data_IF_208331056586
#
_entry.id   IF_208331056586
#
_cell.length_a   1.000
_cell.length_b   1.000
_cell.length_c   1.000
_cell.angle_alpha   90.00
_cell.angle_beta   90.00
_cell.angle_gamma   90.00
#
_symmetry.space_group_name_H-M   'P 1'
#
loop_
_entity.id
_entity.type
_entity.pdbx_description
1 polymer ?
#
# COMPACT_ATOMS: atom_id res chain seq x y z
N UNK A 1 4.14 -32.83 27.37
CA UNK A 1 5.46 -33.32 26.92
C UNK A 1 5.60 -32.95 25.50
N UNK A 2 6.66 -32.90 25.23
CA UNK A 2 6.92 -32.87 23.67
C UNK A 2 6.56 -33.73 22.75
N UNK A 3 5.86 -34.03 22.08
CA UNK A 3 6.08 -34.85 20.79
C UNK A 3 6.91 -34.41 19.41
N UNK A 4 7.69 -35.29 19.10
CA UNK A 4 8.54 -35.27 18.07
C UNK A 4 7.75 -36.20 17.05
N UNK A 5 7.56 -35.42 15.98
CA UNK A 5 7.02 -35.85 14.49
C UNK A 5 8.28 -36.28 14.01
N UNK A 6 7.09 -37.97 13.77
CA UNK A 6 7.89 -38.46 12.31
C UNK A 6 7.22 -38.47 11.25
N UNK A 7 8.24 -39.12 10.25
CA UNK A 7 7.32 -38.95 9.00
C UNK A 7 6.07 -39.60 8.93
N UNK A 8 5.68 -40.44 9.68
CA UNK A 8 4.23 -40.90 9.53
C UNK A 8 3.47 -40.04 10.25
N UNK A 9 3.62 -39.22 10.95
CA UNK A 9 2.69 -38.62 11.32
C UNK A 9 2.39 -37.27 9.87
N UNK A 10 3.07 -36.60 9.28
CA UNK A 10 2.82 -35.84 8.48
C UNK A 10 2.13 -36.08 6.97
N UNK A 11 1.15 -35.64 6.80
CA UNK A 11 -0.21 -35.99 5.78
C UNK A 11 0.75 -35.48 4.68
N UNK A 12 0.07 -36.09 3.64
CA UNK A 12 0.30 -35.56 2.32
C UNK A 12 0.40 -33.95 1.97
N UNK A 13 1.20 -33.37 0.83
CA UNK A 13 1.04 -31.96 0.78
C UNK A 13 -0.21 -31.84 0.08
N UNK A 14 -0.92 -32.99 -0.81
CA UNK A 14 -1.77 -32.63 -1.69
C UNK A 14 -3.29 -32.19 -0.41
N UNK A 15 -3.02 -32.56 0.55
CA UNK A 15 -4.29 -32.80 1.29
C UNK A 15 -4.42 -31.77 2.30
N UNK A 16 -2.92 -30.68 2.16
CA UNK A 16 -2.95 -29.70 2.84
C UNK A 16 -4.16 -28.61 2.70
N UNK A 17 -4.91 -27.93 3.74
CA UNK A 17 -5.96 -26.59 3.81
C UNK A 17 -5.48 -25.70 3.48
N UNK A 18 -5.71 -24.63 3.02
CA UNK A 18 -5.58 -23.11 3.17
C UNK A 18 -5.91 -22.63 4.52
N UNK A 19 -4.84 -21.38 4.56
CA UNK A 19 -5.15 -20.72 5.64
C UNK A 19 -6.45 -20.15 5.70
N UNK A 20 -7.29 -20.35 7.04
CA UNK A 20 -8.85 -19.83 7.20
C UNK A 20 -8.91 -18.32 7.14
N UNK A 21 -8.74 -17.56 5.99
CA UNK A 21 -8.70 -15.95 5.83
C UNK A 21 -9.48 -15.61 4.55
N UNK A 22 -10.69 -14.92 5.13
CA UNK A 22 -11.47 -14.51 4.08
C UNK A 22 -10.97 -13.53 3.70
N UNK A 23 -10.63 -13.36 2.11
CA UNK A 23 -10.38 -12.44 1.07
C UNK A 23 -11.60 -12.13 0.37
N UNK A 24 -10.90 -10.43 0.59
CA UNK A 24 -12.20 -9.91 0.69
C UNK A 24 -12.41 -9.32 -1.10
N UNK A 25 -13.29 -8.90 -1.44
CA UNK A 25 -13.23 -8.64 -2.85
C UNK A 25 -13.35 -6.87 -3.26
N UNK A 26 -12.66 -6.33 -2.65
CA UNK A 26 -12.47 -4.83 -2.55
C UNK A 26 -10.98 -4.84 -3.17
N UNK A 27 -10.05 -5.50 -3.09
CA UNK A 27 -8.54 -5.95 -3.15
C UNK A 27 -8.75 -5.54 -4.34
N UNK A 28 -8.29 -3.99 -5.12
CA UNK A 28 -7.98 -3.85 -6.25
C UNK A 28 -6.57 -4.07 -6.69
N UNK A 29 -6.43 -4.95 -7.79
CA UNK A 29 -5.04 -5.23 -8.76
C UNK A 29 -4.50 -6.68 -8.20
N UNK A 30 -5.63 -7.98 -6.95
CA UNK A 30 -5.01 -8.52 -6.45
C UNK A 30 -5.10 -9.42 -7.36
N UNK A 31 -5.81 -9.73 -8.50
CA UNK A 31 -5.56 -10.94 -9.15
C UNK A 31 -4.99 -10.92 -10.62
N UNK A 32 -4.26 -9.68 -10.79
CA UNK A 32 -3.06 -9.13 -12.21
C UNK A 32 -1.90 -9.74 -11.58
N UNK A 33 -1.94 -8.87 -10.02
CA UNK A 33 -0.62 -9.30 -9.51
C UNK A 33 -0.38 -10.72 -9.15
N UNK A 34 -1.73 -11.29 -8.58
CA UNK A 34 -1.15 -12.96 -8.39
C UNK A 34 -0.99 -13.92 -9.71
N UNK A 35 -1.47 -13.08 -10.47
CA UNK A 35 -1.37 -14.07 -12.03
C UNK A 35 0.35 -14.05 -12.38
N UNK A 36 0.96 -12.64 -12.34
CA UNK A 36 2.05 -12.67 -12.64
C UNK A 36 3.13 -12.98 -11.52
N UNK A 37 2.58 -13.42 -10.39
CA UNK A 37 3.63 -13.96 -9.43
C UNK A 37 3.75 -15.49 -9.43
N UNK A 38 2.18 -15.94 -9.92
CA UNK A 38 2.37 -17.79 -10.39
C UNK A 38 2.86 -17.76 -11.73
N UNK A 39 3.06 -17.12 -12.54
CA UNK A 39 4.00 -16.91 -13.75
C UNK A 39 5.47 -17.27 -13.27
N UNK A 40 5.67 -16.39 -12.74
CA UNK A 40 7.08 -16.47 -11.80
C UNK A 40 7.84 -17.43 -11.17
N UNK A 41 6.27 -18.12 -10.40
CA UNK A 41 6.83 -19.52 -9.85
C UNK A 41 6.60 -20.72 -10.95
N UNK A 42 5.68 -20.56 -11.80
CA UNK A 42 5.59 -21.31 -13.01
C UNK A 42 6.96 -21.34 -13.95
N UNK A 43 7.46 -20.56 -13.85
CA UNK A 43 8.79 -20.05 -14.72
C UNK A 43 10.40 -20.99 -14.01
N UNK A 44 9.96 -20.63 -12.54
CA UNK A 44 11.66 -20.68 -11.42
C UNK A 44 11.05 -22.16 -11.17
N UNK A 45 10.00 -22.84 -10.55
CA UNK A 45 9.82 -23.88 -9.76
C UNK A 45 10.31 -25.09 -10.57
N UNK A 46 10.46 -25.52 -11.74
CA UNK A 46 10.57 -26.42 -12.50
C UNK A 46 11.94 -26.11 -12.48
N UNK A 47 12.79 -25.24 -11.95
CA UNK A 47 14.54 -25.15 -12.51
C UNK A 47 15.46 -26.03 -10.73
N UNK A 48 16.57 -26.24 -11.20
CA UNK A 48 17.29 -26.23 -10.06
C UNK A 48 18.61 -24.98 -10.21
N UNK A 49 18.52 -24.85 -8.85
CA UNK A 49 20.10 -23.58 -8.83
C UNK A 49 21.16 -24.34 -9.40
N UNK A 50 21.93 -23.42 -10.55
CA UNK A 50 22.83 -23.97 -11.13
C UNK A 50 23.76 -22.26 -11.50
N UNK A 51 25.40 -22.43 -11.45
CA UNK A 51 25.64 -21.37 -11.96
C UNK A 51 25.10 -20.47 -13.01
N UNK A 52 24.27 -21.23 -13.83
CA UNK A 52 23.87 -20.64 -15.38
C UNK A 52 22.50 -20.60 -14.80
N UNK A 53 22.08 -21.14 -14.13
CA UNK A 53 20.35 -20.97 -14.31
C UNK A 53 19.79 -20.45 -12.97
N UNK A 54 19.98 -19.56 -12.18
CA UNK A 54 19.79 -18.98 -11.32
C UNK A 54 18.01 -18.97 -10.85
N UNK A 55 17.58 -19.71 -9.85
CA UNK A 55 16.27 -19.58 -9.31
C UNK A 55 16.25 -18.51 -7.77
N UNK A 56 15.74 -17.59 -8.34
CA UNK A 56 15.49 -16.21 -7.23
C UNK A 56 14.12 -16.77 -6.21
N UNK A 57 14.21 -16.32 -5.48
CA UNK A 57 12.95 -16.36 -4.57
C UNK A 57 11.75 -15.06 -4.99
N UNK A 58 10.78 -15.76 -4.75
CA UNK A 58 9.55 -14.09 -4.69
C UNK A 58 9.73 -13.67 -3.68
N UNK A 59 10.01 -12.33 -3.20
CA UNK A 59 9.49 -11.58 -1.96
C UNK A 59 8.57 -10.32 -2.15
N UNK A 60 7.42 -10.54 -1.20
CA UNK A 60 6.67 -9.51 -1.37
C UNK A 60 7.03 -8.32 -0.12
N UNK A 61 7.87 -7.70 -0.37
CA UNK A 61 7.96 -6.62 0.54
C UNK A 61 7.01 -5.29 0.25
N UNK A 62 6.52 -4.98 1.19
CA UNK A 62 5.19 -3.69 1.65
C UNK A 62 5.21 -3.45 3.41
N UNK A 63 5.02 -2.39 3.91
CA UNK A 63 4.81 -2.04 4.82
C UNK A 63 3.47 -3.22 5.71
N UNK A 64 3.85 -3.04 7.02
CA UNK A 64 2.86 -3.84 7.98
C UNK A 64 0.96 -3.11 7.46
N UNK A 65 0.11 -4.02 7.40
CA UNK A 65 -1.38 -3.97 7.01
C UNK A 65 -1.51 -3.57 5.83
N UNK A 66 -0.48 -3.91 4.68
CA UNK A 66 -0.36 -3.67 3.46
C UNK A 66 -1.33 -4.16 2.43
N UNK A 67 -1.79 -5.49 3.24
CA UNK A 67 -2.66 -6.64 2.46
C UNK A 67 -1.67 -7.71 2.25
N UNK A 68 -0.63 -7.40 2.67
CA UNK A 68 0.61 -9.10 2.52
C UNK A 68 0.05 -10.32 3.11
N UNK A 69 -0.25 -10.75 3.69
CA UNK A 69 -0.63 -11.65 4.18
C UNK A 69 -2.05 -12.21 3.71
N UNK A 70 -3.19 -11.02 3.45
CA UNK A 70 -4.08 -11.25 2.26
C UNK A 70 -3.91 -12.07 1.19
N UNK A 71 -2.79 -11.03 0.34
CA UNK A 71 -2.29 -11.55 -0.94
C UNK A 71 -1.60 -12.70 -1.25
N UNK A 72 -0.71 -13.08 -0.11
CA UNK A 72 -0.19 -14.62 0.51
C UNK A 72 -0.79 -15.78 0.45
N UNK A 73 -1.98 -15.19 0.79
CA UNK A 73 -3.36 -16.21 1.16
C UNK A 73 -4.11 -16.47 -0.25
N UNK A 74 -3.86 -15.29 -1.01
CA UNK A 74 -4.71 -15.37 -2.42
C UNK A 74 -4.00 -16.52 -3.22
N UNK A 75 -2.48 -15.62 -3.24
CA UNK A 75 -1.73 -16.76 -4.12
C UNK A 75 -1.55 -17.71 -3.84
N UNK A 76 -1.28 -18.33 -2.20
CA UNK A 76 -1.68 -19.87 -1.97
C UNK A 76 -2.90 -20.52 -3.06
N UNK A 77 -4.00 -19.89 -2.86
CA UNK A 77 -5.23 -20.67 -3.54
C UNK A 77 -4.95 -20.57 -5.14
N UNK A 78 -4.33 -19.60 -5.55
CA UNK A 78 -4.09 -19.98 -6.80
C UNK A 78 -2.78 -20.50 -6.96
N UNK A 79 -1.67 -21.00 -6.37
CA UNK A 79 -1.08 -22.11 -6.67
C UNK A 79 -1.85 -23.43 -5.97
N UNK A 80 -2.47 -23.30 -5.53
CA UNK A 80 -3.13 -24.86 -4.98
C UNK A 80 -4.11 -24.90 -6.13
N UNK A 81 -4.75 -24.14 -6.77
CA UNK A 81 -5.24 -24.74 -7.75
C UNK A 81 -4.43 -25.10 -9.52
N UNK A 82 -3.35 -24.78 -9.12
CA UNK A 82 -2.60 -25.12 -10.32
C UNK A 82 -2.16 -26.69 -10.34
N UNK A 83 -2.63 -27.75 -11.47
CA UNK A 83 -2.07 -29.46 -11.38
C UNK A 83 -0.82 -29.11 -11.00
N UNK A 84 -0.65 -30.47 -9.77
CA UNK A 84 0.83 -30.76 -9.56
C UNK A 84 1.44 -29.53 -8.83
N UNK A 85 1.12 -28.75 -8.39
CA UNK A 85 1.26 -27.63 -7.08
C UNK A 85 1.49 -27.78 -6.05
N UNK A 86 2.13 -27.61 -4.96
CA UNK A 86 1.55 -28.21 -3.52
C UNK A 86 2.51 -27.14 -2.47
N UNK A 87 1.46 -25.83 -2.22
CA UNK A 87 1.79 -25.06 -1.94
C UNK A 87 2.15 -25.58 -0.27
N UNK A 88 2.84 -25.13 0.53
CA UNK A 88 2.64 -24.59 2.00
C UNK A 88 2.93 -23.43 2.31
N UNK A 89 1.53 -22.94 3.42
CA UNK A 89 1.34 -21.93 4.25
C UNK A 89 2.37 -22.04 5.76
N UNK A 90 3.14 -21.53 5.63
CA UNK A 90 3.41 -20.71 7.55
C UNK A 90 3.25 -19.35 7.64
N UNK A 91 3.04 -19.34 8.75
CA UNK A 91 3.59 -17.40 9.41
C UNK A 91 3.85 -17.25 10.77
N UNK A 92 4.43 -16.31 10.67
CA UNK A 92 5.24 -15.74 12.06
C UNK A 92 4.27 -14.21 12.58
N UNK A 93 3.10 -14.52 11.84
CA UNK A 93 2.43 -13.23 12.59
C UNK A 93 0.95 -13.67 13.62
N UNK A 94 0.75 -13.36 14.39
CA UNK A 94 -1.19 -13.38 15.01
C UNK A 94 -1.07 -14.49 15.00
N UNK A 95 -2.70 -14.14 15.27
CA UNK A 95 -3.77 -15.58 16.13
C UNK A 95 -3.73 -16.96 15.91
N UNK A 96 -2.67 -17.25 14.31
CA UNK A 96 -2.19 -18.61 14.06
C UNK A 96 -0.46 -18.81 13.91
N UNK A 97 0.40 -17.15 15.00
CA UNK A 97 1.24 -17.45 13.93
C UNK A 97 2.58 -18.62 14.94
N UNK A 98 3.09 -19.08 14.38
CA UNK A 98 4.07 -19.91 15.08
C UNK A 98 5.06 -19.17 15.95
N UNK A 99 5.09 -18.55 17.34
CA UNK A 99 6.07 -18.19 18.20
C UNK A 99 7.47 -19.34 18.53
N UNK A 100 8.57 -18.34 18.37
CA UNK A 100 9.92 -18.92 18.93
C UNK A 100 10.05 -19.14 19.98
N UNK A 101 9.94 -20.66 20.65
CA UNK A 101 10.28 -21.27 22.27
C UNK A 101 11.30 -20.54 22.96
N UNK A 102 11.57 -20.21 23.98
CA UNK A 102 12.73 -19.82 24.98
C UNK A 102 13.65 -21.25 24.63
N UNK A 103 15.04 -21.01 24.09
CA UNK A 103 16.02 -22.07 24.21
C UNK A 103 16.19 -23.02 22.44
N UNK A 104 14.64 -22.49 22.12
CA UNK A 104 15.01 -23.36 20.43
C UNK A 104 15.62 -22.76 19.68
N UNK A 105 16.16 -23.38 18.91
CA UNK A 105 16.93 -22.16 17.94
C UNK A 105 15.96 -21.53 16.33
N UNK A 106 16.54 -20.69 15.87
CA UNK A 106 15.53 -20.48 14.29
C UNK A 106 15.32 -21.49 13.64
N UNK A 107 16.13 -22.51 13.00
CA UNK A 107 16.06 -23.25 12.33
C UNK A 107 14.80 -24.23 12.77
N UNK A 108 14.98 -24.60 13.98
CA UNK A 108 13.95 -25.26 15.12
C UNK A 108 12.68 -24.60 14.86
N UNK A 109 12.38 -23.43 15.00
CA UNK A 109 11.16 -22.71 14.98
C UNK A 109 10.51 -22.69 13.48
N UNK A 110 11.64 -23.03 12.66
CA UNK A 110 10.74 -22.84 10.79
C UNK A 110 10.62 -24.18 10.94
N UNK A 111 11.11 -25.06 11.18
CA UNK A 111 10.89 -26.86 10.88
C UNK A 111 9.67 -27.08 11.68
N UNK A 112 9.80 -26.52 13.27
CA UNK A 112 8.58 -26.95 13.56
C UNK A 112 6.67 -26.16 12.97
N UNK A 113 7.31 -24.89 12.70
CA UNK A 113 6.13 -24.36 11.61
C UNK A 113 5.50 -25.03 10.64
N UNK A 114 6.74 -25.39 9.77
CA UNK A 114 6.31 -26.04 8.69
C UNK A 114 5.42 -27.73 8.90
N UNK A 115 6.15 -28.40 10.07
CA UNK A 115 5.80 -29.87 10.56
C UNK A 115 4.48 -29.66 11.29
N UNK A 116 3.89 -28.59 11.83
CA UNK A 116 2.14 -28.13 12.51
C UNK A 116 1.35 -28.03 11.16
N UNK A 117 1.99 -27.15 9.91
CA UNK A 117 1.20 -27.06 8.87
C UNK A 117 0.74 -28.63 8.07
N UNK A 118 1.86 -29.73 8.42
CA UNK A 118 1.96 -30.56 7.56
C UNK A 118 1.23 -31.98 8.75
N UNK A 119 0.60 -31.21 9.88
CA UNK A 119 -0.55 -32.45 10.93
C UNK A 119 -1.65 -32.28 10.14
N UNK A 120 -2.45 -33.78 10.08
CA UNK A 120 -3.84 -33.77 9.88
C UNK A 120 -4.70 -33.07 10.28
N UNK A 121 -4.64 -32.90 11.64
CA UNK A 121 -5.13 -31.98 12.40
C UNK A 121 -4.40 -31.18 13.49
N UNK A 122 -4.48 -30.04 13.09
CA UNK A 122 -4.06 -28.74 13.65
C UNK A 122 -4.34 -28.53 15.18
N UNK A 123 -2.99 -28.75 15.78
CA UNK A 123 -3.08 -29.30 17.40
C UNK A 123 -3.02 -28.07 18.02
N UNK A 124 -3.60 -28.45 19.01
CA UNK A 124 -4.31 -27.14 19.80
C UNK A 124 -3.25 -26.71 20.60
N UNK A 125 -1.88 -27.30 21.09
CA UNK A 125 -0.97 -27.02 21.51
C UNK A 125 0.38 -27.03 20.29
N UNK A 126 0.93 -25.94 19.44
CA UNK A 126 1.67 -26.07 18.42
C UNK A 126 3.34 -25.72 19.02
N UNK A 127 3.28 -25.57 20.56
CA UNK A 127 4.54 -25.27 21.00
C UNK A 127 4.96 -26.90 21.56
N UNK A 128 3.53 -27.56 21.78
CA UNK A 128 4.21 -29.53 21.92
C UNK A 128 5.21 -29.61 21.06
N UNK A 129 4.90 -29.49 19.63
CA UNK A 129 5.47 -30.13 18.74
C UNK A 129 7.19 -29.89 18.70
N UNK A 130 7.84 -31.05 18.06
CA UNK A 130 9.10 -30.55 17.03
C UNK A 130 9.42 -31.49 16.21
N UNK A 131 10.03 -31.37 15.17
CA UNK A 131 10.26 -31.78 13.87
C UNK A 131 11.88 -31.75 13.69
N UNK A 132 12.52 -32.65 13.25
CA UNK A 132 14.27 -32.57 13.27
C UNK A 132 13.97 -32.44 11.63
N UNK A 133 15.28 -31.89 10.83
CA UNK A 133 15.44 -31.66 9.30
C UNK A 133 15.27 -33.08 8.32
N UNK A 134 15.89 -34.16 9.30
CA UNK A 134 15.94 -35.31 8.12
C UNK A 134 14.44 -35.97 8.09
N UNK A 135 13.96 -35.47 9.04
CA UNK A 135 12.49 -36.22 8.87
C UNK A 135 11.30 -35.48 8.38
N UNK A 136 11.94 -33.91 8.22
CA UNK A 136 11.22 -33.37 6.59
C UNK A 136 11.72 -33.60 5.81
N UNK A 137 12.85 -32.99 5.45
CA UNK A 137 13.28 -33.37 3.88
C UNK A 137 13.06 -35.03 3.28
N UNK A 138 13.09 -35.81 4.14
CA UNK A 138 12.76 -37.34 4.13
C UNK A 138 10.69 -37.11 3.26
N UNK A 139 10.34 -36.51 4.50
CA UNK A 139 8.81 -36.56 3.79
C UNK A 139 8.76 -35.56 3.00
N UNK A 140 9.46 -34.67 2.55
CA UNK A 140 9.01 -33.72 1.21
C UNK A 140 9.64 -34.43 -0.20
N UNK A 141 10.67 -35.35 0.19
CA UNK A 141 11.34 -36.20 -1.58
C UNK A 141 10.46 -37.11 -1.67
N UNK A 142 9.27 -37.29 -0.77
CA UNK A 142 8.45 -38.53 -0.81
C UNK A 142 6.94 -37.66 -1.64
N UNK A 143 6.88 -36.49 -2.19
CA UNK A 143 5.89 -35.67 -2.86
C UNK A 143 6.13 -35.85 -3.96
N UNK A 144 5.33 -35.88 -4.59
CA UNK A 144 5.10 -35.97 -5.88
C UNK A 144 4.45 -34.82 -6.40
N UNK A 145 5.54 -33.42 -6.98
CA UNK A 145 4.72 -32.48 -7.31
C UNK A 145 5.95 -31.16 -7.53
N UNK A 146 5.46 -30.07 -7.47
CA UNK A 146 6.38 -28.79 -7.40
C UNK A 146 5.93 -28.41 -5.94
N UNK A 147 6.67 -28.02 -5.06
CA UNK A 147 6.27 -27.59 -3.71
C UNK A 147 6.68 -26.32 -3.66
N UNK A 148 5.91 -24.94 -3.29
CA UNK A 148 6.28 -24.04 -3.20
C UNK A 148 5.66 -23.60 -1.29
N UNK A 149 7.10 -23.16 -1.20
CA UNK A 149 6.97 -22.86 0.77
C UNK A 149 6.97 -21.16 0.36
N UNK A 150 5.86 -20.76 1.11
CA UNK A 150 5.05 -19.29 1.78
C UNK A 150 5.08 -19.31 2.95
N UNK A 151 5.88 -18.05 2.83
CA UNK A 151 6.08 -17.41 4.40
C UNK A 151 6.04 -16.66 4.78
N UNK A 152 4.58 -16.16 5.76
CA UNK A 152 4.32 -14.90 6.23
C UNK A 152 5.03 -14.04 7.23
N UNK A 153 5.62 -13.01 7.00
CA UNK A 153 6.50 -11.94 7.65
C UNK A 153 7.96 -12.95 8.30
N UNK A 154 8.44 -13.26 7.41
CA UNK A 154 9.54 -13.65 7.88
C UNK A 154 10.67 -13.28 8.71
N UNK A 155 10.59 -12.10 8.89
CA UNK A 155 11.21 -11.08 9.32
C UNK A 155 11.15 -11.10 10.83
N UNK A 156 10.09 -11.29 10.73
CA UNK A 156 9.97 -11.56 12.60
C UNK A 156 10.60 -12.75 13.47
N UNK A 157 11.07 -13.71 12.24
CA UNK A 157 11.83 -14.64 12.54
C UNK A 157 13.62 -14.70 12.50
N UNK A 158 13.81 -13.75 11.46
CA UNK A 158 15.12 -13.31 11.04
C UNK A 158 14.95 -12.08 10.86
N UNK A 159 15.35 -10.91 11.73
CA UNK A 159 15.07 -9.87 12.22
C UNK A 159 16.60 -8.89 11.33
N UNK A 160 16.91 -8.41 10.40
CA UNK A 160 17.67 -7.40 10.08
C UNK A 160 18.73 -7.54 10.89
N UNK A 161 19.92 -7.81 10.17
CA UNK A 161 21.76 -8.15 11.22
C UNK A 161 21.48 -9.54 12.13
N UNK A 162 20.83 -10.72 11.43
CA UNK A 162 20.80 -11.76 12.40
C UNK A 162 21.88 -12.29 11.45
N UNK A 163 22.51 -12.55 12.26
CA UNK A 163 24.40 -13.40 11.84
C UNK A 163 24.29 -14.97 11.60
N UNK A 164 22.96 -15.50 12.04
CA UNK A 164 22.42 -16.93 12.23
C UNK A 164 21.94 -17.19 10.93
N UNK A 165 22.89 -17.96 10.40
CA UNK A 165 22.71 -18.38 8.67
C UNK A 165 22.34 -19.96 8.64
N UNK A 166 21.53 -20.34 9.76
CA UNK A 166 21.22 -21.87 9.29
C UNK A 166 20.12 -21.46 8.49
N UNK A 167 18.52 -20.99 9.05
CA UNK A 167 17.66 -20.64 8.41
C UNK A 167 17.71 -20.12 6.93
N UNK A 168 18.63 -19.63 6.44
CA UNK A 168 19.04 -19.09 5.45
C UNK A 168 19.49 -19.73 4.63
N UNK A 169 20.80 -21.01 5.14
CA UNK A 169 21.12 -22.33 4.23
C UNK A 169 20.24 -23.45 4.49
N UNK A 170 19.07 -23.61 5.22
CA UNK A 170 18.30 -24.46 4.99
C UNK A 170 17.14 -24.08 3.98
N UNK A 171 16.58 -22.73 4.18
CA UNK A 171 15.62 -22.20 3.20
C UNK A 171 16.31 -22.39 1.60
N UNK A 172 17.33 -22.24 1.31
CA UNK A 172 18.25 -22.25 0.23
C UNK A 172 18.39 -23.80 -0.31
N UNK A 173 18.80 -24.19 0.55
CA UNK A 173 19.09 -26.10 0.22
C UNK A 173 17.73 -26.58 -0.02
N UNK A 174 16.59 -26.41 0.33
CA UNK A 174 15.36 -27.15 0.52
C UNK A 174 14.44 -26.78 -0.30
N UNK A 175 14.27 -25.37 0.04
CA UNK A 175 13.49 -24.86 -1.09
C UNK A 175 13.41 -24.09 -1.95
N UNK A 176 14.86 -23.85 -2.59
CA UNK A 176 15.38 -23.07 -3.73
C UNK A 176 16.17 -23.66 -4.50
N UNK A 177 17.15 -24.11 -4.32
CA UNK A 177 18.05 -24.78 -5.34
C UNK A 177 17.98 -25.98 -6.01
N UNK A 178 17.10 -26.81 -5.19
CA UNK A 178 16.11 -28.21 -5.81
C UNK A 178 15.59 -27.83 -6.59
N UNK A 179 15.30 -28.53 -7.72
CA UNK A 179 14.23 -28.92 -8.68
C UNK A 179 12.72 -29.00 -8.30
N UNK A 180 11.46 -28.57 -8.75
CA UNK A 180 10.51 -28.40 -8.01
C UNK A 180 10.35 -28.20 -6.80
N UNK A 181 11.40 -26.64 -6.25
CA UNK A 181 11.30 -26.46 -5.16
C UNK A 181 10.98 -24.84 -5.09
N UNK A 182 10.07 -24.59 -4.77
CA UNK A 182 10.09 -22.60 -4.76
C UNK A 182 10.00 -22.01 -3.11
N UNK A 183 10.04 -20.67 -3.07
CA UNK A 183 10.43 -19.93 -2.19
C UNK A 183 9.49 -18.66 -1.92
N UNK A 184 8.51 -18.53 -1.62
CA UNK A 184 7.87 -17.30 -1.58
C UNK A 184 7.77 -16.80 -0.18
N UNK A 185 8.11 -15.44 0.17
CA UNK A 185 8.00 -14.44 1.54
C UNK A 185 7.98 -13.36 1.68
N UNK A 186 7.16 -12.87 2.86
CA UNK A 186 6.36 -11.73 3.04
C UNK A 186 7.73 -10.73 4.15
N UNK A 187 8.03 -9.61 4.44
CA UNK A 187 8.54 -8.98 4.76
C UNK A 187 7.97 -7.47 5.27
N UNK A 188 8.20 -7.03 6.37
CA UNK A 188 7.66 -5.20 6.66
C UNK A 188 9.24 -4.36 6.46
N UNK A 189 10.04 -5.35 6.65
CA UNK A 189 11.23 -4.33 6.49
C UNK A 189 11.73 -3.78 5.06
N UNK A 190 12.20 -2.53 5.40
CA UNK A 190 12.53 -1.92 3.97
C UNK A 190 13.40 -2.43 3.15
N UNK A 191 13.45 -2.56 1.84
CA UNK A 191 14.63 -3.07 1.10
C UNK A 191 15.75 -2.77 0.97
N UNK A 192 17.09 -3.34 1.16
CA UNK A 192 18.08 -3.01 0.64
C UNK A 192 18.56 -4.52 0.09
N UNK A 193 19.45 -4.60 -1.25
CA UNK A 193 19.96 -5.68 -1.63
C UNK A 193 20.58 -6.72 -0.68
N UNK A 194 21.46 -6.56 0.28
CA UNK A 194 21.82 -6.92 1.41
C UNK A 194 21.12 -7.84 2.23
N UNK A 195 20.03 -7.46 2.09
CA UNK A 195 18.99 -8.04 3.22
C UNK A 195 18.57 -9.48 2.23
N UNK A 196 18.79 -9.90 1.45
CA UNK A 196 18.07 -11.12 0.48
C UNK A 196 19.56 -12.09 1.06
N UNK A 197 20.71 -11.68 1.13
CA UNK A 197 21.55 -12.48 1.60
C UNK A 197 21.81 -12.78 2.94
N UNK A 198 20.68 -11.99 3.28
CA UNK A 198 20.55 -12.58 5.40
C UNK A 198 19.24 -13.57 5.23
N UNK A 199 18.48 -13.71 3.79
CA UNK A 199 16.87 -15.03 4.16
C UNK A 199 17.55 -16.03 3.39
N UNK A 200 18.35 -15.90 2.15
CA UNK A 200 19.05 -16.85 1.33
C UNK A 200 20.60 -17.57 1.22
N UNK A 201 21.10 -16.73 1.79
CA UNK A 201 22.54 -17.19 2.33
C UNK A 201 23.03 -16.92 1.06
N UNK A 202 22.93 -16.16 0.05
CA UNK A 202 24.51 -15.46 -0.91
C UNK A 202 23.52 -14.13 -1.41
N UNK A 203 24.42 -13.92 -2.49
CA UNK A 203 24.39 -12.47 -3.59
C UNK A 203 23.31 -13.00 -4.72
N UNK A 204 22.31 -12.72 -4.81
CA UNK A 204 20.71 -13.15 -5.33
C UNK A 204 20.46 -11.96 -6.00
N UNK A 205 19.32 -11.70 -7.49
CA UNK A 205 18.71 -11.20 -7.56
C UNK A 205 17.86 -11.27 -7.43
N UNK A 206 16.83 -10.42 -6.52
CA UNK A 206 14.84 -11.28 -6.33
C UNK A 206 14.40 -11.28 -7.74
N UNK A 207 13.71 -11.48 -7.84
CA UNK A 207 12.39 -10.65 -8.60
C UNK A 207 11.35 -10.23 -7.77
N UNK A 208 11.23 -8.80 -7.90
CA UNK A 208 10.31 -8.53 -6.71
C UNK A 208 9.58 -7.61 -7.77
N UNK A 209 8.28 -8.37 -7.68
CA UNK A 209 6.92 -7.81 -8.81
C UNK A 209 7.32 -6.71 -9.03
N UNK A 210 7.50 -5.29 -10.15
CA UNK A 210 7.55 -4.36 -10.10
C UNK A 210 6.06 -4.08 -10.09
N UNK A 211 5.55 -3.62 -8.95
CA UNK A 211 4.33 -3.32 -8.29
C UNK A 211 3.88 -1.40 -9.33
N UNK A 212 4.67 -1.23 -10.09
CA UNK A 212 5.09 0.00 -11.07
C UNK A 212 3.84 -0.42 -12.08
N UNK A 213 3.68 -1.90 -12.73
CA UNK A 213 2.58 -2.11 -13.23
C UNK A 213 1.37 -1.99 -12.87
N UNK A 214 0.70 -1.56 -11.41
CA UNK A 214 -0.55 -1.62 -11.73
C UNK A 214 -1.40 -0.13 -11.26
N UNK A 215 -1.08 1.04 -12.98
CA UNK A 215 -1.13 2.14 -12.69
C UNK A 215 -2.13 2.10 -14.26
N UNK A 216 -2.86 0.69 -13.90
CA UNK A 216 -4.32 1.46 -14.68
C UNK A 216 -5.80 0.59 -13.69
N UNK A 217 -5.71 2.12 -13.40
CA UNK A 217 -7.29 2.34 -12.89
C UNK A 217 -8.26 1.55 -13.74
N UNK A 218 -9.37 0.49 -13.16
CA UNK A 218 -10.15 -0.32 -13.68
C UNK A 218 -10.57 0.95 -14.70
N UNK A 219 -11.56 1.38 -15.80
CA UNK A 219 -12.61 1.80 -16.29
C UNK A 219 -14.24 2.28 -15.58
N UNK A 220 -13.99 1.76 -14.53
CA UNK A 220 -15.25 1.52 -13.62
C UNK A 220 -15.12 1.22 -12.30
N UNK A 221 -14.04 1.23 -11.38
CA UNK A 221 -13.24 1.24 -9.88
C UNK A 221 -12.86 2.89 -9.59
N UNK A 222 -13.37 2.87 -8.14
CA UNK A 222 -12.37 3.71 -6.89
C UNK A 222 -11.06 3.38 -7.04
N UNK A 223 -9.89 4.29 -7.06
CA UNK A 223 -8.96 4.51 -6.18
C UNK A 223 -8.97 4.29 -5.02
N UNK A 224 -8.00 3.37 -3.93
CA UNK A 224 -7.71 3.15 -2.65
C UNK A 224 -6.77 3.23 -2.31
N UNK A 225 -6.33 4.64 -2.35
CA UNK A 225 -5.09 4.85 -1.61
C UNK A 225 -4.97 4.69 -0.31
N UNK A 226 -4.11 3.36 -0.18
CA UNK A 226 -3.96 3.16 1.82
C UNK A 226 -2.79 4.18 2.17
N UNK A 227 -2.98 5.14 2.59
CA UNK A 227 -2.00 6.47 3.17
C UNK A 227 -0.74 6.31 3.43
N UNK A 228 -0.52 5.16 4.25
CA UNK A 228 0.65 4.83 4.93
C UNK A 228 1.69 4.69 3.65
N UNK A 229 1.33 3.86 3.10
CA UNK A 229 1.83 3.58 1.75
C UNK A 229 1.99 4.35 0.48
N UNK A 230 0.89 5.31 0.45
CA UNK A 230 1.08 6.55 -0.37
C UNK A 230 2.02 7.13 0.28
N UNK A 231 2.45 7.86 1.26
CA UNK A 231 3.54 8.52 1.69
C UNK A 231 4.63 8.19 1.69
N UNK A 232 4.81 6.54 1.54
CA UNK A 232 6.76 6.07 1.21
C UNK A 232 6.60 5.59 -0.40
N UNK A 233 5.66 5.85 -1.40
CA UNK A 233 6.20 5.98 -2.47
C UNK A 233 6.01 6.77 -3.16
N UNK A 234 5.26 8.06 -2.07
CA UNK A 234 5.46 9.50 -2.65
C UNK A 234 7.09 9.91 -2.38
N UNK A 235 7.47 9.41 -1.39
CA UNK A 235 9.14 9.33 -0.92
C UNK A 235 10.26 8.82 -1.99
N UNK A 236 9.25 7.86 -2.38
CA UNK A 236 10.31 6.69 -3.15
C UNK A 236 10.26 7.39 -4.85
N UNK A 237 9.16 8.54 -5.32
CA UNK A 237 9.30 8.84 -6.12
C UNK A 237 9.22 10.22 -6.18
N UNK A 238 9.92 10.39 -5.15
CA UNK A 238 10.41 11.87 -5.18
C UNK A 238 9.31 12.85 -4.78
N UNK A 239 8.16 12.95 -4.92
CA UNK A 239 7.08 13.56 -4.80
C UNK A 239 7.17 13.95 -2.94
N UNK A 240 8.33 14.44 -2.09
CA UNK A 240 8.48 14.50 -0.77
C UNK A 240 7.53 15.42 0.04
N UNK A 241 6.60 16.35 -0.75
CA UNK A 241 5.49 17.06 -0.24
C UNK A 241 4.36 16.59 0.06
N UNK A 242 4.10 15.56 -0.77
CA UNK A 242 2.63 14.84 -0.53
C UNK A 242 2.96 14.09 0.13
N UNK A 243 4.46 13.28 0.09
CA UNK A 243 4.80 12.29 1.51
C UNK A 243 4.08 12.45 2.45
N UNK A 244 5.05 13.89 2.87
CA UNK A 244 4.66 14.99 4.28
C UNK A 244 3.36 15.33 4.21
N UNK A 245 2.41 15.65 3.79
CA UNK A 245 0.70 16.03 3.68
C UNK A 245 0.20 14.61 4.39
N UNK A 246 0.12 13.56 3.79
CA UNK A 246 0.37 12.02 4.05
C UNK A 246 0.46 11.95 5.80
N UNK A 247 1.78 11.60 5.70
CA UNK A 247 2.22 12.00 7.08
C UNK A 247 1.92 13.08 8.42
N UNK A 248 1.65 14.43 7.67
CA UNK A 248 1.06 15.06 8.60
C UNK A 248 -0.70 15.12 9.09
N UNK A 249 -1.37 14.00 8.14
CA UNK A 249 -2.61 13.72 8.63
C UNK A 249 -2.48 12.75 9.48
N UNK A 250 -1.99 12.01 9.57
CA UNK A 250 -1.89 11.24 10.81
C UNK A 250 -1.36 11.81 12.26
N UNK A 251 -0.81 12.58 12.31
CA UNK A 251 -0.50 13.58 13.79
C UNK A 251 -1.51 14.47 14.24
N UNK A 252 -1.75 15.19 12.72
CA UNK A 252 -2.86 16.33 12.86
C UNK A 252 -4.42 15.70 12.90
N UNK A 253 -4.86 14.32 12.65
CA UNK A 253 -5.98 13.21 13.25
C UNK A 253 -5.72 13.16 14.81
N UNK A 254 -5.02 13.43 15.23
CA UNK A 254 -4.53 12.88 16.77
C UNK A 254 -5.47 13.89 17.67
N UNK A 255 -5.51 15.24 16.95
CA UNK A 255 -5.96 16.14 17.82
C UNK A 255 -7.37 16.84 16.83
N UNK A 256 -8.90 16.21 17.15
CA UNK A 256 -9.46 16.56 16.28
C UNK A 256 -10.34 17.91 16.79
N UNK A 257 -9.71 18.52 17.64
CA UNK A 257 -10.28 20.01 18.03
C UNK A 257 -10.06 21.13 17.36
N UNK A 258 -8.38 20.72 16.66
CA UNK A 258 -7.43 21.71 16.11
C UNK A 258 -8.34 21.87 14.13
N UNK A 259 -8.64 21.01 14.16
CA UNK A 259 -9.52 21.20 12.64
C UNK A 259 -8.27 20.95 11.69
N UNK A 260 -7.01 20.81 11.90
CA UNK A 260 -5.82 20.69 11.06
C UNK A 260 -6.07 19.45 10.19
N UNK A 261 -6.70 18.06 10.67
CA UNK A 261 -6.48 17.04 10.41
C UNK A 261 -7.95 17.32 9.14
N UNK A 262 -9.01 17.87 9.29
CA UNK A 262 -9.45 18.01 8.33
C UNK A 262 -8.81 19.16 6.86
N UNK A 263 -7.71 19.79 7.66
CA UNK A 263 -7.31 20.63 6.43
C UNK A 263 -6.64 19.95 5.64
N UNK A 264 -5.77 19.22 5.92
CA UNK A 264 -4.96 18.04 5.51
C UNK A 264 -5.49 16.82 4.99
N UNK A 265 -6.74 17.04 5.21
CA UNK A 265 -7.59 15.68 4.51
C UNK A 265 -8.03 16.37 3.45
N UNK A 266 -8.78 17.32 3.10
CA UNK A 266 -9.07 17.93 2.14
C UNK A 266 -7.87 18.30 1.29
N UNK A 267 -6.58 18.40 1.40
CA UNK A 267 -5.78 18.94 0.64
C UNK A 267 -5.38 17.53 0.30
N UNK A 268 -5.12 16.60 0.41
CA UNK A 268 -5.18 15.22 0.01
C UNK A 268 -6.19 15.09 -0.45
N UNK A 269 -6.91 15.31 -0.65
CA UNK A 269 -8.07 14.48 -1.42
C UNK A 269 -7.76 15.62 -2.86
N UNK A 270 -7.63 17.20 -2.86
CA UNK A 270 -7.52 17.35 -4.29
C UNK A 270 -6.00 17.18 -4.99
N UNK A 271 -5.03 16.61 -4.05
CA UNK A 271 -4.18 16.12 -4.59
C UNK A 271 -4.44 14.76 -4.99
N UNK A 272 -5.27 13.53 -4.88
CA UNK A 272 -5.41 12.78 -5.39
C UNK A 272 -6.15 12.23 -6.49
N UNK A 273 -7.49 13.40 -6.41
CA UNK A 273 -8.20 13.54 -7.70
C UNK A 273 -7.49 14.24 -8.67
N UNK A 274 -6.64 15.22 -8.50
CA UNK A 274 -5.66 15.52 -9.38
C UNK A 274 -5.09 14.07 -10.40
N UNK A 275 -4.15 13.27 -9.95
CA UNK A 275 -3.52 12.79 -10.19
C UNK A 275 -4.49 11.41 -10.67
N UNK A 276 -5.61 11.17 -10.42
CA UNK A 276 -6.76 10.21 -10.77
C UNK A 276 -7.36 10.72 -12.37
N UNK A 277 -7.31 12.10 -12.26
CA UNK A 277 -7.44 13.29 -13.62
C UNK A 277 -6.77 12.98 -14.60
N UNK A 278 -4.81 13.11 -14.05
CA UNK A 278 -3.64 12.60 -15.24
C UNK A 278 -3.76 11.20 -15.61
N UNK A 279 -4.08 9.97 -15.02
CA UNK A 279 -4.34 8.87 -14.84
C UNK A 279 -4.71 8.57 -15.84
N UNK A 280 -6.79 9.27 -15.74
CA UNK A 280 -7.22 8.80 -16.56
C UNK A 280 -7.77 9.62 -18.11
N UNK A 281 -6.79 10.79 -17.91
CA UNK A 281 -6.77 11.57 -19.10
C UNK A 281 -8.30 12.39 -19.09
N UNK A 282 -8.90 12.53 -18.06
CA UNK A 282 -10.63 13.09 -18.23
C UNK A 282 -10.59 14.27 -16.63
N UNK A 283 -11.53 14.93 -16.67
CA UNK A 283 -11.49 15.90 -15.56
C UNK A 283 -11.53 15.73 -14.19
N UNK A 284 -12.07 13.89 -13.74
CA UNK A 284 -11.82 13.64 -12.65
C UNK A 284 -13.35 14.26 -11.82
N UNK A 285 -13.02 14.36 -10.45
CA UNK A 285 -14.34 14.93 -9.63
C UNK A 285 -14.81 16.63 -10.66
N UNK A 286 -16.02 16.65 -10.26
CA UNK A 286 -16.15 17.99 -10.58
C UNK A 286 -15.89 19.24 -9.54
N UNK A 287 -15.84 18.68 -8.11
CA UNK A 287 -15.16 20.05 -7.48
C UNK A 287 -13.92 20.01 -7.74
N UNK A 288 -13.08 19.37 -8.17
CA UNK A 288 -11.62 19.91 -9.05
C UNK A 288 -12.15 21.49 -10.25
N UNK A 289 -12.71 21.39 -10.66
CA UNK A 289 -13.10 22.56 -11.41
C UNK A 289 -12.23 22.16 -13.05
N UNK A 290 -12.27 21.34 -13.20
CA UNK A 290 -10.98 21.09 -14.55
C UNK A 290 -12.00 20.84 -15.71
N UNK A 291 -11.05 21.15 -16.96
CA UNK A 291 -12.13 21.33 -17.98
C UNK A 291 -12.52 19.53 -18.67
N UNK A 292 -13.53 19.01 -19.29
CA UNK A 292 -13.46 18.13 -19.52
C UNK A 292 -12.88 16.73 -19.90
N UNK A 293 -11.22 17.31 -20.69
CA UNK A 293 -10.83 16.97 -21.51
C UNK A 293 -9.01 17.56 -20.77
N UNK A 294 -8.49 17.54 -19.44
CA UNK A 294 -7.77 18.23 -18.80
C UNK A 294 -6.22 17.58 -19.38
N UNK A 295 -6.16 16.71 -19.86
CA UNK A 295 -4.67 16.02 -20.59
C UNK A 295 -3.91 16.08 -19.77
N UNK A 296 -3.73 16.65 -18.42
CA UNK A 296 -2.69 16.74 -17.57
C UNK A 296 -1.06 15.68 -17.78
N UNK A 297 -0.60 16.12 -18.26
CA UNK A 297 0.81 15.75 -18.17
C UNK A 297 1.55 15.60 -16.89
N UNK A 298 1.96 16.48 -15.95
CA UNK A 298 2.15 16.47 -14.93
C UNK A 298 1.26 17.45 -13.59
N UNK A 299 1.95 16.55 -12.50
CA UNK A 299 1.16 17.11 -11.11
C UNK A 299 2.67 17.25 -10.26
N UNK A 300 2.14 18.71 -9.51
CA UNK A 300 2.85 19.59 -8.55
C UNK A 300 2.74 19.32 -7.34
N UNK A 301 3.21 19.02 -6.31
CA UNK A 301 2.65 19.66 -5.09
C UNK A 301 3.32 20.41 -4.25
N UNK A 302 3.03 21.49 -3.35
CA UNK A 302 3.74 22.10 -2.77
C UNK A 302 3.26 22.76 -1.34
N UNK A 303 3.96 23.04 -0.45
CA UNK A 303 3.78 24.27 0.83
C UNK A 303 4.38 25.36 0.35
N UNK A 304 3.52 26.57 0.40
CA UNK A 304 3.85 27.94 0.26
C UNK A 304 4.28 28.24 1.58
N UNK A 305 5.74 29.15 1.60
CA UNK A 305 5.79 29.52 2.84
C UNK A 305 5.16 30.14 3.65
N UNK A 306 4.99 30.17 4.73
CA UNK A 306 4.23 30.98 5.97
C UNK A 306 4.47 32.83 5.72
N UNK A 307 5.56 33.34 5.17
CA UNK A 307 5.69 34.64 4.48
C UNK A 307 4.13 35.22 3.54
N UNK A 308 4.61 34.35 2.96
CA UNK A 308 3.15 34.20 1.42
C UNK A 308 1.81 34.58 2.39
N UNK A 309 1.47 35.21 2.27
CA UNK A 309 -0.38 35.70 3.25
C UNK A 309 -1.58 35.83 1.98
N UNK A 310 -1.15 36.17 1.14
CA UNK A 310 -2.23 36.67 -0.24
C UNK A 310 -2.14 35.31 -1.14
N UNK A 311 -3.36 35.22 -1.70
CA UNK A 311 -2.98 34.45 -2.58
C UNK A 311 -2.62 35.30 -4.26
N UNK A 312 -2.55 36.65 -4.36
CA UNK A 312 -1.40 37.34 -5.46
C UNK A 312 0.16 36.92 -4.97
N UNK A 313 0.35 36.60 -4.00
CA UNK A 313 1.70 36.80 -3.51
C UNK A 313 2.13 34.91 -4.07
N UNK A 314 0.81 34.45 -3.62
CA UNK A 314 1.00 32.64 -3.61
C UNK A 314 1.56 32.13 -5.21
N UNK A 315 0.58 32.95 -5.69
CA UNK A 315 0.26 32.69 -7.70
C UNK A 315 2.00 33.44 -7.95
N UNK A 316 2.48 34.75 -7.52
CA UNK A 316 3.79 35.39 -7.92
C UNK A 316 5.02 34.28 -7.28
N UNK A 317 4.78 33.73 -6.55
CA UNK A 317 5.83 32.72 -5.95
C UNK A 317 5.92 31.73 -6.83
N UNK A 318 5.06 31.09 -6.78
CA UNK A 318 4.45 29.81 -8.07
C UNK A 318 5.44 30.11 -9.64
N UNK A 319 4.96 31.51 -9.48
CA UNK A 319 5.26 31.71 -11.00
C UNK A 319 7.16 31.65 -10.75
N UNK A 320 7.40 31.76 -9.99
CA UNK A 320 9.28 31.89 -9.65
C UNK A 320 10.18 30.64 -9.37
N UNK A 321 8.71 29.72 -9.31
CA UNK A 321 9.84 28.07 -9.29
C UNK A 321 10.16 27.21 -10.24
N UNK A 322 11.12 26.89 -10.49
CA UNK A 322 12.03 26.44 -11.67
C UNK A 322 11.71 25.13 -11.74
N UNK A 323 10.28 24.89 -12.67
CA UNK A 323 9.95 23.86 -12.87
C UNK A 323 9.65 23.64 -14.11
N UNK A 324 9.88 22.06 -15.27
CA UNK A 324 9.86 22.53 -16.01
C UNK A 324 8.49 22.45 -17.25
N UNK A 325 8.79 23.30 -18.32
CA UNK A 325 7.24 23.74 -18.75
C UNK A 325 6.75 22.76 -19.48
N UNK A 326 6.26 21.51 -18.91
CA UNK A 326 4.99 20.57 -19.37
C UNK A 326 3.93 20.86 -19.43
N UNK A 327 3.35 20.61 -20.18
CA UNK A 327 1.64 21.46 -20.41
C UNK A 327 0.99 20.25 -20.83
N UNK A 328 -0.48 20.37 -20.23
CA UNK A 328 -1.24 20.83 -19.19
C UNK A 328 -0.35 20.46 -18.34
N UNK A 329 -0.52 21.36 -16.96
CA UNK A 329 -0.30 20.40 -15.62
C UNK A 329 -0.97 21.25 -14.23
N UNK A 330 -0.93 20.53 -13.48
CA UNK A 330 -1.72 20.76 -12.06
C UNK A 330 -1.01 21.35 -11.24
N UNK A 331 -0.94 22.36 -10.39
CA UNK A 331 -0.43 22.22 -9.28
C UNK A 331 -1.36 22.55 -8.04
N UNK A 332 -1.22 21.69 -6.97
CA UNK A 332 -1.80 21.82 -5.32
C UNK A 332 -1.03 22.26 -4.68
N UNK A 333 -1.07 23.71 -4.25
CA UNK A 333 -0.89 24.09 -3.16
C UNK A 333 -1.22 24.54 -1.58
N UNK A 334 -0.39 24.07 -0.86
CA UNK A 334 -0.92 24.27 0.46
C UNK A 334 -0.13 25.48 1.46
N UNK A 335 -1.00 26.47 1.57
CA UNK A 335 -0.60 27.39 2.28
C UNK A 335 -0.21 27.12 3.97
N UNK A 336 1.24 27.41 4.48
CA UNK A 336 1.40 27.49 5.49
C UNK A 336 1.31 28.64 6.51
N UNK A 337 0.49 29.63 5.97
CA UNK A 337 0.78 31.00 6.65
C UNK A 337 -0.81 30.74 7.21
N UNK A 338 -0.74 31.01 8.36
CA UNK A 338 -2.20 30.60 9.88
C UNK A 338 -3.38 31.64 8.94
N UNK A 339 -2.59 33.26 8.79
CA UNK A 339 -4.05 34.55 8.23
C UNK A 339 -4.00 34.18 7.09
N UNK A 340 -3.38 33.17 6.25
CA UNK A 340 -3.90 33.42 4.93
C UNK A 340 -5.04 33.56 4.95
N UNK A 341 -5.32 34.72 3.40
CA UNK A 341 -6.42 35.25 3.42
C UNK A 341 -7.68 34.75 3.40
N UNK A 342 -7.87 33.71 2.62
CA UNK A 342 -8.77 33.12 2.11
C UNK A 342 -9.31 31.80 1.90
N UNK A 343 -7.95 31.02 1.25
CA UNK A 343 -8.04 29.99 1.27
C UNK A 343 -7.08 28.81 1.61
N UNK A 344 -6.84 27.66 2.26
CA UNK A 344 -6.34 26.27 2.92
C UNK A 344 -5.83 25.54 2.03
N UNK A 345 -6.01 25.66 0.80
CA UNK A 345 -5.57 24.93 -0.06
C UNK A 345 -6.02 25.60 -1.95
N UNK A 346 -4.92 25.56 -3.05
CA UNK A 346 -5.27 26.38 -3.90
C UNK A 346 -4.77 25.28 -4.97
N UNK A 347 -5.59 25.09 -6.07
CA UNK A 347 -5.26 24.46 -7.19
C UNK A 347 -5.35 25.14 -8.23
N UNK A 348 -4.09 25.42 -8.72
CA UNK A 348 -3.54 25.41 -10.79
C UNK A 348 -3.69 24.97 -11.67
N UNK A 349 -4.21 24.95 -12.67
CA UNK A 349 -4.01 24.39 -13.66
C UNK A 349 -3.99 25.20 -15.02
N UNK A 350 -2.60 24.76 -15.47
CA UNK A 350 -2.15 25.74 -16.63
C UNK A 350 -2.22 24.98 -17.91
N UNK A 351 -2.50 25.10 -19.06
CA UNK A 351 -2.91 24.41 -20.38
C UNK A 351 -2.00 24.29 -21.63
N UNK A 352 -1.05 26.24 -21.21
CA UNK A 352 0.21 25.99 -21.95
C UNK A 352 0.84 27.25 -21.36
N UNK A 353 1.91 27.84 -21.65
CA UNK A 353 2.69 28.71 -21.03
C UNK A 353 2.10 30.00 -21.17
N UNK A 354 1.55 30.58 -22.10
CA UNK A 354 1.22 31.86 -22.05
C UNK A 354 -0.63 31.92 -21.94
N UNK A 355 -1.13 30.97 -21.30
CA UNK A 355 -2.80 30.80 -20.89
C UNK A 355 -3.14 31.23 -20.38
N UNK A 356 -4.40 31.78 -20.25
CA UNK A 356 -5.54 31.49 -19.07
C UNK A 356 -5.24 30.76 -17.63
N UNK A 357 -5.04 31.19 -16.54
CA UNK A 357 -4.59 30.02 -15.23
C UNK A 357 -6.19 30.32 -14.86
N UNK A 358 -6.63 28.67 -15.16
CA UNK A 358 -7.78 28.25 -13.68
C UNK A 358 -6.89 28.10 -12.50
N UNK A 359 -7.40 28.99 -11.49
CA UNK A 359 -7.32 28.99 -10.39
C UNK A 359 -8.59 28.48 -9.57
N UNK A 360 -7.98 27.70 -8.77
CA UNK A 360 -9.57 27.58 -7.63
C UNK A 360 -9.04 27.31 -6.54
N UNK A 361 -9.67 27.97 -5.53
CA UNK A 361 -9.33 27.90 -4.30
C UNK A 361 -10.54 27.05 -3.42
N UNK A 362 -9.98 26.51 -2.06
CA UNK A 362 -10.78 25.45 -1.32
C UNK A 362 -10.47 26.27 -0.04
N UNK A 363 -11.27 26.71 0.67
CA UNK A 363 -11.57 26.93 2.21
C UNK A 363 -12.02 25.85 3.01
N UNK A 364 -11.33 25.15 3.79
CA UNK A 364 -11.65 24.74 4.41
C UNK A 364 -12.49 24.81 5.98
N UNK A 365 -13.03 23.78 6.34
CA UNK A 365 -13.94 23.97 7.83
C UNK A 365 -13.79 22.76 8.11
N UNK A 366 -13.30 22.73 9.44
CA UNK A 366 -14.19 21.69 10.29
C UNK A 366 -15.83 21.55 10.74
N UNK A 367 -15.58 22.84 11.30
CA UNK A 367 -16.99 22.87 11.73
C UNK A 367 -18.03 22.85 10.59
N UNK A 368 -19.64 23.70 11.52
CA UNK A 368 -20.74 24.26 10.72
C UNK A 368 -20.72 25.45 10.39
N UNK A 369 -19.25 26.34 10.62
CA UNK A 369 -18.98 27.67 9.68
C UNK A 369 -19.05 28.06 8.18
N UNK A 370 -19.83 28.87 8.19
CA UNK A 370 -20.25 29.19 6.59
C UNK A 370 -19.10 30.77 6.67
N UNK A 371 -18.93 31.18 4.94
CA UNK A 371 -18.36 32.05 5.03
C UNK A 371 -18.82 33.36 5.14
N UNK A 372 -17.90 34.01 5.83
CA UNK A 372 -18.35 35.72 6.89
C UNK A 372 -17.97 36.75 5.37
N UNK A 373 -17.21 36.09 4.88
CA UNK A 373 -17.54 37.20 3.08
C UNK A 373 -17.30 35.80 2.10
N UNK A 374 -17.81 36.90 1.08
CA UNK A 374 -18.11 36.75 -0.43
C UNK A 374 -17.12 35.81 -1.53
N UNK A 375 -16.80 35.56 -2.29
CA UNK A 375 -15.64 34.85 -2.58
C UNK A 375 -15.48 35.50 -3.65
N UNK A 376 -14.24 35.53 -3.71
CA UNK A 376 -13.35 36.12 -5.01
C UNK A 376 -14.06 35.92 -6.29
N UNK A 377 -14.83 36.76 -6.88
CA UNK A 377 -14.80 36.88 -8.16
C UNK A 377 -14.43 36.35 -9.33
N UNK A 378 -13.03 36.50 -9.57
CA UNK A 378 -11.74 36.15 -10.40
C UNK A 378 -11.59 34.22 -10.27
N UNK A 379 -11.29 33.97 -9.29
CA UNK A 379 -11.17 32.33 -8.58
C UNK A 379 -12.71 31.41 -8.35
N UNK A 380 -12.64 30.35 -9.00
CA UNK A 380 -13.58 29.70 -8.65
C UNK A 380 -13.15 29.18 -7.21
N UNK A 381 -14.10 29.27 -6.03
CA UNK A 381 -14.11 28.90 -4.85
C UNK A 381 -14.73 27.92 -4.47
N UNK A 382 -14.46 27.33 -3.46
CA UNK A 382 -15.10 25.65 -2.66
C UNK A 382 -15.28 25.94 -1.27
N UNK A 383 -15.98 25.93 -1.01
CA UNK A 383 -16.34 25.62 0.80
C UNK A 383 -16.42 24.25 1.31
N UNK A 384 -15.36 23.98 1.41
CA UNK A 384 -15.63 22.26 1.60
C UNK A 384 -15.62 22.52 3.84
N UNK A 385 -16.74 22.10 3.94
CA UNK A 385 -17.40 21.47 5.90
C UNK A 385 -17.37 20.09 6.08
N UNK A 386 -16.25 20.05 7.14
CA UNK A 386 -16.71 18.81 7.97
C UNK A 386 -18.16 18.36 8.16
N UNK A 387 -19.11 19.80 8.20
CA UNK A 387 -20.69 19.05 8.64
C UNK A 387 -21.40 20.26 7.45
N UNK A 388 -21.89 19.43 6.38
CA UNK A 388 -22.02 19.96 5.16
C UNK A 388 -23.21 20.98 5.02
N UNK A 389 -23.10 21.93 4.37
CA UNK A 389 -24.24 22.54 5.02
C UNK A 389 -26.14 22.19 4.72
N UNK A 390 -26.67 22.18 5.43
CA UNK A 390 -28.07 21.80 5.22
C UNK A 390 -29.00 23.07 4.18
N UNK A 391 -28.12 23.86 4.78
CA UNK A 391 -29.18 25.08 4.23
C UNK A 391 -28.09 26.35 2.96
N UNK A 392 -28.79 25.83 1.35
CA UNK A 392 -27.33 26.65 0.62
C UNK A 392 -27.85 27.84 0.20
N UNK A 393 -28.43 28.45 0.66
CA UNK A 393 -28.90 30.15 0.64
C UNK A 393 -28.50 31.19 1.67
N UNK A 394 -27.50 31.67 1.96
CA UNK A 394 -27.20 33.14 2.27
C UNK A 394 -26.76 34.03 1.35
N UNK A 395 -26.70 35.29 1.79
CA UNK A 395 -26.22 36.33 0.80
C UNK A 395 -24.56 36.19 0.92
N UNK A 396 -23.76 35.76 2.07
CA UNK A 396 -22.67 35.64 2.40
C UNK A 396 -21.97 34.37 1.70
N UNK A 397 -23.16 33.21 0.95
CA UNK A 397 -22.09 32.20 0.36
C UNK A 397 -22.29 32.77 -1.29
N UNK A 398 -22.43 34.11 -1.41
CA UNK A 398 -21.84 34.68 -2.88
C UNK A 398 -20.46 33.96 -3.57
N UNK A 399 -20.85 33.26 -4.75
CA UNK A 399 -20.01 32.94 -5.12
C UNK A 399 -18.97 31.69 -4.53
N UNK A 400 -19.16 31.43 -3.66
CA UNK A 400 -18.95 30.07 -3.01
C UNK A 400 -19.65 28.83 -3.95
N UNK A 401 -18.59 27.91 -3.96
CA UNK A 401 -19.33 26.54 -4.29
C UNK A 401 -19.57 25.61 -2.60
N UNK A 402 -20.50 24.89 -2.68
CA UNK A 402 -21.16 24.53 -1.23
C UNK A 402 -21.36 22.83 -1.67
N UNK A 403 -20.26 22.49 -1.59
CA UNK A 403 -20.94 20.83 -1.87
C UNK A 403 -21.50 20.39 -0.73
N UNK A 404 -22.57 19.19 -1.13
CA UNK A 404 -23.39 18.52 -0.14
C UNK A 404 -22.56 17.46 0.72
N UNK A 405 -22.73 16.77 2.02
CA UNK A 405 -21.90 15.69 2.10
C UNK A 405 -21.87 14.49 1.33
N UNK A 406 -23.23 14.09 0.27
CA UNK A 406 -22.56 13.14 -0.67
C UNK A 406 -21.52 13.53 -1.55
N UNK A 407 -21.67 14.91 -2.04
CA UNK A 407 -20.10 15.24 -2.63
C UNK A 407 -19.26 15.62 -2.20
N UNK A 408 -18.88 16.22 -0.51
CA UNK A 408 -17.67 15.96 -0.02
C UNK A 408 -17.26 14.43 -0.04
N UNK A 409 -17.81 13.38 0.44
CA UNK A 409 -17.50 11.49 0.42
C UNK A 409 -17.12 11.09 -0.59
N UNK A 410 -17.66 11.53 -1.78
CA UNK A 410 -17.57 10.90 -3.28
C UNK A 410 -16.32 12.24 -3.45
N UNK A 411 -15.92 13.26 -3.04
CA UNK A 411 -14.68 14.02 -3.83
C UNK A 411 -13.53 13.38 -2.91
N UNK A 412 -14.00 12.73 -1.59
CA UNK A 412 -12.96 12.29 -0.64
C UNK A 412 -12.07 10.87 -1.09
N UNK A 413 -13.78 10.11 -1.74
CA UNK A 413 -13.12 9.11 -1.88
C UNK A 413 -12.91 7.80 -1.62
N UNK A 414 -12.64 6.59 -1.86
CA UNK A 414 -12.21 4.97 -0.99
C UNK A 414 -11.52 5.29 -0.08
N UNK A 415 -10.20 6.35 -0.46
CA UNK A 415 -9.27 6.03 0.49
C UNK A 415 -9.29 6.95 1.73
N UNK A 416 -10.30 8.16 1.51
CA UNK A 416 -10.18 9.25 2.71
C UNK A 416 -11.09 9.01 3.51
N UNK A 417 -12.45 8.67 2.46
CA UNK A 417 -14.13 8.67 2.94
C UNK A 417 -14.23 8.19 4.73
N UNK A 418 -13.46 7.15 5.01
CA UNK A 418 -13.69 6.54 6.03
C UNK A 418 -13.00 7.37 7.21
N UNK A 419 -12.01 8.16 6.62
CA UNK A 419 -11.78 9.71 7.43
C UNK A 419 -12.43 10.92 7.73
N UNK A 420 -13.75 10.21 7.15
CA UNK A 420 -14.69 11.57 7.23
C UNK A 420 -15.30 11.75 8.57
N UNK A 421 -15.52 12.40 9.84
CA UNK A 421 -15.78 12.53 11.07
C UNK A 421 -17.10 12.12 10.75
N UNK A 422 -17.50 10.43 11.17
CA UNK A 422 -18.94 9.95 11.55
C UNK A 422 -19.82 10.96 12.52
N UNK A 423 -19.36 11.54 13.46
CA UNK A 423 -19.94 12.39 14.39
C UNK A 423 -20.37 13.48 13.54
N UNK A 424 -20.38 13.86 12.42
CA UNK A 424 -20.99 15.13 11.87
C UNK A 424 -22.06 14.88 10.90
N UNK A 425 -22.40 13.23 11.22
CA UNK A 425 -23.59 12.75 10.36
C UNK A 425 -24.71 12.91 11.19
N UNK A 426 -24.92 13.33 12.21
CA UNK A 426 -25.86 13.47 13.15
C UNK A 426 -26.20 15.20 13.52
#
# INVERSE_FOLDING_TARGET
AIKTVSEKDLQNLANISGPNVTIEDWMVGLGRCGKECLKDIQTFAPKSDSPVDRVPPLMLSRCMRGGKTTFLVYLFELVKAEPGYLPIFISFNGFFGIQRKRGESRLQTILRAIAVTLLPATPTDTQSVSCDEDTLCDHLERQNGIIVLMIDELNLLVPKGTTDNEVASFLRRVFLSRENRYLVFTTHEPFDGSQIAEYTGGKYSCVAPQLEAAVQLPSQGDAKWILCYAAQMCSYLNQLELADWINRLQTDASDPLSGKGWEVLVVLAVAFRCLEAMARGHAGHPLLGLPPKPNIQECYFWDVPPEVSTLDEALEWWARQDIPPTFPFVAVLNPLCSTFEMFDCILLYQRQELGVRHVRGFQQKAGRTYPDKAARQDVDSVWMQGKAAENRRSEQALNWTLPSAGEIREFLGASLRDLFPKELDT
#
